data_IF_115311471464
#
_entry.id   IF_115311471464
#
_cell.length_a   1.000
_cell.length_b   1.000
_cell.length_c   1.000
_cell.angle_alpha   90.00
_cell.angle_beta   90.00
_cell.angle_gamma   90.00
#
_symmetry.space_group_name_H-M   'P 1'
#
loop_
_entity.id
_entity.type
_entity.pdbx_description
1 polymer ?
#
# COMPACT_ATOMS: atom_id res chain seq x y z
N UNK A 1 -31.96 8.80 2.78
CA UNK A 1 -31.07 7.57 2.87
C UNK A 1 -30.06 8.05 3.65
N UNK A 2 -29.37 6.60 4.60
CA UNK A 2 -28.55 6.71 5.69
C UNK A 2 -27.42 6.65 5.00
N UNK A 3 -26.83 8.42 4.91
CA UNK A 3 -25.37 8.00 4.43
C UNK A 3 -24.53 7.73 5.29
N UNK A 4 -23.43 6.40 5.17
CA UNK A 4 -22.33 6.75 5.88
C UNK A 4 -21.23 6.42 5.31
N UNK A 5 -20.76 7.69 6.03
CA UNK A 5 -19.23 8.71 5.67
C UNK A 5 -18.34 7.96 5.85
N UNK A 6 -16.82 8.12 5.10
CA UNK A 6 -15.88 7.15 5.51
C UNK A 6 -15.61 7.89 6.75
N UNK A 7 -14.98 7.41 7.41
CA UNK A 7 -13.67 8.22 8.84
C UNK A 7 -12.20 8.04 8.08
N UNK A 8 -12.03 9.40 8.81
CA UNK A 8 -10.46 9.46 8.44
C UNK A 8 -9.37 9.01 8.27
N UNK A 9 -8.52 8.18 7.31
CA UNK A 9 -7.53 7.24 6.95
C UNK A 9 -8.33 5.73 6.93
N UNK A 10 -9.48 5.75 6.74
CA UNK A 10 -10.41 3.91 6.89
C UNK A 10 -10.22 3.88 5.55
N UNK A 11 -9.76 2.57 5.45
CA UNK A 11 -9.51 1.41 4.06
C UNK A 11 -10.97 1.41 3.82
N UNK A 12 -10.77 1.58 2.52
CA UNK A 12 -12.59 1.51 1.53
C UNK A 12 -13.45 -0.06 1.98
N UNK A 13 -12.47 -0.95 2.00
CA UNK A 13 -12.98 -2.87 2.48
C UNK A 13 -13.48 -2.44 3.78
N UNK A 14 -12.83 -1.86 4.90
CA UNK A 14 -13.21 -1.75 6.22
C UNK A 14 -14.70 -0.58 5.89
N UNK A 15 -14.82 0.22 5.27
CA UNK A 15 -15.68 0.89 4.58
C UNK A 15 -16.84 0.10 4.09
N UNK A 16 -16.88 -0.78 3.33
CA UNK A 16 -17.67 -1.24 2.69
C UNK A 16 -18.12 -2.12 3.64
N UNK A 17 -17.66 -2.46 4.27
CA UNK A 17 -18.19 -3.35 5.83
C UNK A 17 -18.88 -2.34 6.50
N UNK A 18 -18.66 -1.47 6.67
CA UNK A 18 -19.82 -0.36 7.18
C UNK A 18 -21.05 -0.33 6.66
N UNK A 19 -21.21 -0.17 5.34
CA UNK A 19 -21.76 -0.22 4.38
C UNK A 19 -22.99 -1.20 4.64
N UNK A 20 -22.49 -2.54 5.12
CA UNK A 20 -23.05 -4.17 5.20
C UNK A 20 -23.99 -4.03 5.99
N UNK A 21 -23.94 -3.34 7.36
CA UNK A 21 -24.60 -3.58 8.56
C UNK A 21 -25.86 -2.25 8.06
N UNK A 22 -26.27 -1.41 7.55
CA UNK A 22 -27.63 -0.60 6.83
C UNK A 22 -27.68 -0.90 6.01
N UNK A 23 -27.39 -2.23 4.79
CA UNK A 23 -27.88 -2.37 3.89
C UNK A 23 -27.20 -3.91 3.30
N UNK A 24 -28.76 -4.47 3.48
CA UNK A 24 -29.09 -5.77 3.47
C UNK A 24 -27.71 -6.99 4.35
N UNK A 25 -26.83 -6.86 5.36
CA UNK A 25 -26.34 -7.73 6.01
C UNK A 25 -25.25 -8.74 5.17
N UNK A 26 -25.00 -8.30 4.42
CA UNK A 26 -23.52 -8.96 4.35
C UNK A 26 -22.24 -8.58 4.94
N UNK A 27 -21.28 -10.43 5.32
CA UNK A 27 -20.68 -10.38 6.31
C UNK A 27 -19.26 -10.66 5.19
N UNK A 28 -19.32 -10.01 3.45
CA UNK A 28 -18.19 -10.84 3.14
C UNK A 28 -18.14 -9.83 1.86
N UNK A 29 -16.95 -9.17 0.99
CA UNK A 29 -16.91 -8.67 -0.58
C UNK A 29 -17.76 -9.35 -1.27
N UNK A 30 -17.76 -10.69 -1.25
CA UNK A 30 -18.57 -11.40 -2.78
C UNK A 30 -19.72 -11.24 -2.22
N UNK A 31 -20.64 -11.07 -0.73
CA UNK A 31 -21.74 -10.82 -0.35
C UNK A 31 -21.93 -9.37 -0.99
N UNK A 32 -21.32 -8.57 -0.86
CA UNK A 32 -21.30 -7.40 -0.91
C UNK A 32 -21.45 -6.83 -2.59
N UNK A 33 -20.77 -7.76 -3.35
CA UNK A 33 -20.62 -7.50 -5.21
C UNK A 33 -22.19 -8.60 -5.50
N UNK A 34 -22.06 -9.38 -4.49
CA UNK A 34 -23.78 -9.75 -5.22
C UNK A 34 -24.92 -9.32 -4.66
N UNK A 35 -24.93 -8.49 -3.74
CA UNK A 35 -26.11 -7.24 -3.27
C UNK A 35 -26.20 -6.35 -4.25
N UNK A 36 -24.99 -5.68 -4.92
CA UNK A 36 -24.79 -4.82 -5.68
C UNK A 36 -25.15 -4.97 -7.09
N UNK A 37 -25.15 -6.58 -7.83
CA UNK A 37 -25.73 -6.71 -9.01
C UNK A 37 -27.20 -6.90 -8.80
N UNK A 38 -27.31 -7.31 -7.66
CA UNK A 38 -29.46 -7.34 -7.52
C UNK A 38 -29.84 -6.10 -7.01
N UNK A 39 -29.15 -5.25 -6.69
CA UNK A 39 -29.73 -3.84 -6.31
C UNK A 39 -30.08 -2.88 -7.74
N UNK A 40 -29.53 -3.33 -8.47
CA UNK A 40 -29.63 -2.73 -10.16
C UNK A 40 -28.94 -1.48 -9.79
N UNK A 41 -27.89 -0.99 -9.55
CA UNK A 41 -27.33 0.06 -9.74
C UNK A 41 -26.39 0.17 -11.03
N UNK A 42 -26.71 -0.35 -11.93
CA UNK A 42 -26.23 0.14 -13.39
C UNK A 42 -24.44 -0.66 -13.50
N UNK A 43 -24.15 -1.42 -12.77
CA UNK A 43 -22.54 -1.65 -12.99
C UNK A 43 -22.67 -3.39 -13.85
N UNK A 44 -21.72 -2.81 -14.93
CA UNK A 44 -21.97 -3.70 -16.08
C UNK A 44 -20.45 -4.41 -15.38
N UNK A 45 -20.46 -6.33 -16.31
CA UNK A 45 -19.79 -7.20 -15.95
C UNK A 45 -18.42 -6.63 -16.01
N UNK A 46 -17.94 -5.51 -16.65
CA UNK A 46 -16.84 -5.54 -17.05
C UNK A 46 -16.15 -4.58 -15.86
N UNK A 47 -16.49 -4.26 -14.99
CA UNK A 47 -16.00 -3.46 -13.98
C UNK A 47 -16.05 -4.53 -12.46
N UNK A 48 -16.03 -5.65 -12.49
CA UNK A 48 -16.58 -6.27 -11.35
C UNK A 48 -15.60 -6.28 -9.80
N UNK A 49 -14.20 -5.69 -10.45
CA UNK A 49 -13.32 -5.71 -9.14
C UNK A 49 -13.62 -4.35 -8.48
N UNK A 50 -14.06 -3.17 -9.41
CA UNK A 50 -14.13 -1.42 -8.73
C UNK A 50 -15.64 -1.76 -8.74
N UNK A 51 -16.70 -2.17 -8.93
CA UNK A 51 -18.19 -1.98 -8.45
C UNK A 51 -18.31 -1.53 -6.90
N UNK A 52 -17.62 -2.16 -6.04
CA UNK A 52 -18.03 -1.42 -4.61
C UNK A 52 -17.14 0.07 -4.30
N UNK A 53 -16.26 0.12 -4.61
CA UNK A 53 -15.33 0.99 -4.82
C UNK A 53 -16.28 2.32 -4.86
N UNK A 54 -16.56 2.25 -6.55
CA UNK A 54 -17.48 3.40 -7.49
C UNK A 54 -18.69 3.55 -6.96
N UNK A 55 -19.37 2.30 -6.19
CA UNK A 55 -20.46 2.77 -5.62
C UNK A 55 -20.20 3.30 -4.74
N UNK A 56 -19.64 3.05 -3.46
CA UNK A 56 -19.03 3.69 -2.00
C UNK A 56 -18.58 4.98 -2.44
N UNK A 57 -17.80 5.55 -3.42
CA UNK A 57 -17.67 6.83 -3.53
C UNK A 57 -18.76 7.78 -3.99
N UNK A 58 -19.67 6.78 -5.13
CA UNK A 58 -21.13 7.78 -5.40
C UNK A 58 -22.01 7.89 -4.22
N UNK A 59 -22.10 7.06 -3.40
CA UNK A 59 -23.19 7.25 -2.15
C UNK A 59 -22.45 8.81 -1.28
N UNK A 60 -21.00 8.54 -1.11
CA UNK A 60 -20.44 9.06 -0.09
C UNK A 60 -20.17 10.79 -0.73
N UNK A 61 -20.76 10.92 -2.00
CA UNK A 61 -20.61 12.38 -3.20
C UNK A 61 -19.60 12.40 -2.65
N UNK A 62 -18.29 11.54 -2.90
CA UNK A 62 -17.07 11.87 -3.69
C UNK A 62 -16.69 11.17 -4.74
N UNK A 63 -15.93 12.18 -5.46
CA UNK A 63 -15.36 11.45 -6.56
C UNK A 63 -14.91 10.38 -6.84
N UNK A 64 -14.47 9.45 -7.49
CA UNK A 64 -13.85 8.38 -7.84
C UNK A 64 -12.46 8.71 -7.67
N UNK A 65 -11.70 9.49 -8.01
CA UNK A 65 -10.18 9.80 -7.79
C UNK A 65 -10.25 10.08 -6.30
N UNK A 66 -10.83 10.67 -5.54
CA UNK A 66 -11.01 11.44 -4.11
C UNK A 66 -10.98 10.22 -3.16
N UNK A 67 -12.01 9.13 -3.54
CA UNK A 67 -12.27 8.07 -2.89
C UNK A 67 -11.02 7.03 -2.74
N UNK A 68 -10.43 6.89 -4.40
CA UNK A 68 -9.36 5.92 -4.16
C UNK A 68 -7.93 6.47 -3.57
N UNK A 69 -7.77 7.79 -3.70
CA UNK A 69 -6.72 8.36 -3.08
C UNK A 69 -6.56 8.29 -1.21
N UNK A 70 -7.97 8.68 -1.12
CA UNK A 70 -8.13 8.57 0.56
C UNK A 70 -8.59 7.49 1.78
N UNK A 71 -8.75 6.58 0.54
CA UNK A 71 -9.92 5.39 1.55
C UNK A 71 -9.04 3.89 0.49
N UNK A 72 -8.29 3.98 -0.68
CA UNK A 72 -7.13 2.92 -1.29
C UNK A 72 -5.89 2.79 -0.61
N UNK A 73 -4.90 1.43 -0.68
CA UNK A 73 -4.10 1.83 -0.99
C UNK A 73 -2.95 1.30 -1.91
N UNK A 74 -3.47 2.33 -2.76
CA UNK A 74 -2.96 2.29 -4.24
C UNK A 74 -2.02 3.91 -4.08
N UNK A 75 -2.39 4.84 -3.43
CA UNK A 75 -0.91 5.98 -3.74
C UNK A 75 0.16 5.42 -3.24
N UNK A 76 0.15 4.17 -2.06
CA UNK A 76 1.36 3.93 -1.68
C UNK A 76 1.94 2.89 -2.60
N UNK A 77 1.08 1.93 -3.61
CA UNK A 77 1.64 1.17 -4.33
C UNK A 77 1.71 1.80 -6.00
N UNK A 78 1.49 2.59 -6.43
CA UNK A 78 1.87 3.89 -7.36
C UNK A 78 3.23 4.55 -7.06
N UNK A 79 4.49 3.70 -8.02
CA UNK A 79 5.46 3.64 -7.92
C UNK A 79 5.75 5.07 -8.52
N UNK A 80 6.44 4.84 -9.64
CA UNK A 80 6.69 5.93 -10.29
C UNK A 80 6.18 5.98 -11.74
N UNK A 81 4.99 7.58 -11.93
CA UNK A 81 4.43 7.16 -13.19
C UNK A 81 5.19 8.49 -13.88
N UNK A 82 5.54 7.61 -15.20
CA UNK A 82 5.77 8.92 -16.42
C UNK A 82 4.40 9.91 -15.95
N UNK A 83 5.09 11.41 -16.45
CA UNK A 83 4.41 12.24 -16.84
C UNK A 83 3.28 12.12 -17.84
N UNK A 84 3.80 11.10 -19.08
CA UNK A 84 2.55 10.65 -19.39
C UNK A 84 1.31 10.21 -19.74
N UNK A 85 0.55 10.91 -18.54
CA UNK A 85 -1.05 10.86 -18.69
C UNK A 85 -0.99 12.48 -18.65
N UNK A 86 -1.25 12.17 -20.39
CA UNK A 86 -1.66 13.92 -20.84
C UNK A 86 -2.17 15.25 -19.65
N UNK A 87 -1.62 15.94 -19.75
CA UNK A 87 -2.07 17.39 -19.11
C UNK A 87 -3.96 17.49 -20.05
N UNK A 88 -3.92 16.95 -20.61
CA UNK A 88 -5.34 17.49 -21.99
C UNK A 88 -6.13 16.05 -21.63
N UNK A 89 -5.71 15.53 -20.64
CA UNK A 89 -7.70 14.43 -20.83
C UNK A 89 -8.37 14.96 -19.78
N UNK A 90 -9.60 15.67 -20.02
CA UNK A 90 -11.10 16.49 -19.51
C UNK A 90 -11.43 14.49 -19.14
N UNK A 91 -10.51 13.50 -19.20
CA UNK A 91 -11.61 12.27 -18.83
C UNK A 91 -10.85 11.89 -17.73
N UNK A 92 -10.41 12.48 -16.70
CA UNK A 92 -9.95 12.05 -15.28
C UNK A 92 -10.57 10.72 -14.65
N UNK A 93 -11.76 10.49 -15.31
CA UNK A 93 -12.62 9.12 -14.56
C UNK A 93 -11.87 8.03 -15.07
N UNK A 94 -11.80 8.21 -16.68
CA UNK A 94 -11.22 6.92 -17.49
C UNK A 94 -9.52 6.83 -17.08
N UNK A 95 -8.75 7.48 -16.72
CA UNK A 95 -7.60 7.51 -16.72
C UNK A 95 -7.76 6.94 -15.12
N UNK A 96 -8.32 7.05 -14.09
CA UNK A 96 -8.56 6.40 -13.12
C UNK A 96 -8.68 5.31 -13.37
N UNK A 97 -9.53 4.89 -13.69
CA UNK A 97 -10.54 3.80 -14.13
C UNK A 97 -9.45 2.66 -14.48
N UNK A 98 -8.19 3.36 -15.35
CA UNK A 98 -7.33 2.53 -16.17
C UNK A 98 -5.84 2.08 -15.14
N UNK A 99 -5.71 3.09 -14.06
CA UNK A 99 -4.98 2.78 -13.25
C UNK A 99 -5.34 1.66 -11.81
N UNK A 100 -6.76 2.23 -11.92
CA UNK A 100 -7.21 1.18 -10.62
C UNK A 100 -7.57 -0.49 -11.03
N UNK A 101 -7.72 -0.24 -12.61
CA UNK A 101 -8.08 -1.45 -13.95
C UNK A 101 -6.27 -2.42 -13.31
N UNK A 102 -5.01 -1.44 -13.68
CA UNK A 102 -3.86 -1.74 -13.45
C UNK A 102 -3.37 -2.71 -12.45
N UNK A 103 -4.09 -1.78 -11.35
CA UNK A 103 -3.74 -2.28 -10.24
C UNK A 103 -5.15 -2.90 -9.18
N UNK A 104 -5.65 -3.53 -9.44
CA UNK A 104 -7.44 -4.63 -9.05
C UNK A 104 -6.84 -5.57 -8.63
N UNK A 105 -5.58 -6.32 -8.89
CA UNK A 105 -4.87 -7.02 -8.00
C UNK A 105 -4.12 -6.60 -6.37
N UNK A 106 -4.64 -5.33 -6.45
CA UNK A 106 -3.46 -4.58 -5.35
C UNK A 106 -4.76 -3.76 -3.83
N UNK A 107 -6.02 -3.47 -5.14
CA UNK A 107 -6.88 -3.02 -4.21
C UNK A 107 -7.42 -3.40 -2.98
N UNK A 108 -7.95 -5.17 -3.35
CA UNK A 108 -8.05 -6.04 -2.68
C UNK A 108 -7.14 -7.68 -2.50
N UNK A 109 -5.93 -6.94 -3.00
CA UNK A 109 -5.22 -8.17 -3.45
C UNK A 109 -4.75 -9.41 -2.60
N UNK A 110 -3.78 -10.46 -2.74
CA UNK A 110 -3.37 -11.31 -2.05
C UNK A 110 -2.81 -11.30 -0.31
N UNK A 111 -2.12 -9.79 -0.53
CA UNK A 111 -1.72 -9.19 0.24
C UNK A 111 -2.53 -8.74 1.93
N UNK A 112 -3.44 -8.43 1.66
CA UNK A 112 -5.23 -7.71 2.01
C UNK A 112 -5.46 -9.40 2.82
N UNK A 113 -5.25 -10.06 2.63
CA UNK A 113 -5.42 -11.53 3.08
C UNK A 113 -5.53 -11.63 5.15
N UNK A 114 -4.53 -10.85 5.32
CA UNK A 114 -4.50 -10.14 6.87
C UNK A 114 -5.02 -8.55 6.75
N UNK A 115 -5.60 -8.36 8.02
CA UNK A 115 -6.25 -7.20 8.30
C UNK A 115 -5.61 -6.71 9.70
N UNK A 116 -4.85 -5.84 9.83
CA UNK A 116 -3.96 -5.13 10.74
C UNK A 116 -4.70 -4.23 11.49
N UNK A 117 -4.46 -3.62 13.15
CA UNK A 117 -4.75 -3.31 13.77
C UNK A 117 -4.27 -3.06 14.90
N UNK A 118 -4.58 -1.64 15.48
CA UNK A 118 -4.13 -1.15 16.68
C UNK A 118 -5.15 -1.16 17.70
N UNK A 119 -4.66 -2.16 19.11
CA UNK A 119 -6.15 -1.89 19.71
C UNK A 119 -6.06 -0.54 20.29
N UNK A 120 -5.21 -0.13 20.96
CA UNK A 120 -5.17 1.25 21.49
C UNK A 120 -6.37 2.38 20.43
N UNK A 121 -5.93 2.38 18.99
CA UNK A 121 -6.64 3.06 17.95
C UNK A 121 -8.57 2.46 18.60
N UNK A 122 -8.41 1.02 18.28
CA UNK A 122 -9.58 0.41 18.51
C UNK A 122 -10.54 0.62 19.02
N UNK A 123 -9.77 0.87 20.74
CA UNK A 123 -11.00 1.32 22.34
C UNK A 123 -10.97 2.72 21.67
N UNK A 124 -9.67 3.66 21.61
CA UNK A 124 -10.37 5.27 21.35
C UNK A 124 -11.08 5.69 20.92
N UNK A 125 -11.33 4.83 18.99
CA UNK A 125 -12.09 5.08 18.50
C UNK A 125 -13.21 4.71 18.56
N UNK A 126 -13.89 3.76 19.38
CA UNK A 126 -15.36 3.38 20.24
C UNK A 126 -15.70 4.17 21.63
N UNK A 127 -14.98 4.56 22.49
CA UNK A 127 -15.11 5.57 23.23
C UNK A 127 -15.46 6.91 22.91
N UNK A 128 -14.74 7.26 21.34
CA UNK A 128 -14.79 9.10 21.02
C UNK A 128 -16.22 8.41 19.95
N UNK A 129 -16.43 8.04 19.11
CA UNK A 129 -17.27 7.99 18.03
C UNK A 129 -18.50 6.39 17.90
N UNK A 130 -17.98 5.84 19.67
CA UNK A 130 -18.83 4.94 19.27
C UNK A 130 -18.88 3.08 18.49
N UNK A 131 -18.02 3.35 17.89
CA UNK A 131 -16.87 2.07 16.79
C UNK A 131 -15.70 2.41 16.37
N UNK A 132 -15.18 1.97 15.93
CA UNK A 132 -13.63 1.99 15.20
C UNK A 132 -13.76 1.41 14.03
N UNK A 133 -12.68 1.89 12.80
CA UNK A 133 -12.23 1.23 11.57
C UNK A 133 -11.02 1.26 11.47
N UNK A 134 -11.13 0.36 10.43
CA UNK A 134 -9.93 -0.54 9.66
C UNK A 134 -9.27 1.12 8.92
N UNK A 135 -7.66 1.85 9.78
CA UNK A 135 -6.70 2.55 9.34
C UNK A 135 -5.82 1.94 7.99
N UNK A 136 -5.95 2.37 7.27
CA UNK A 136 -4.80 2.39 5.73
C UNK A 136 -3.59 2.21 5.66
N UNK A 137 -3.27 3.02 6.87
CA UNK A 137 -1.82 3.03 6.82
C UNK A 137 -1.32 1.81 7.91
N UNK A 138 -2.03 1.39 9.05
CA UNK A 138 -1.90 -0.24 9.73
C UNK A 138 -1.70 -1.17 8.12
N UNK A 139 -2.45 -0.91 7.15
CA UNK A 139 -2.95 -2.01 6.07
C UNK A 139 -0.73 -2.15 5.09
N UNK A 140 0.08 -0.89 5.06
CA UNK A 140 1.07 -0.71 4.14
C UNK A 140 1.83 -1.71 4.49
N UNK A 141 2.45 -2.73 3.27
CA UNK A 141 3.34 -4.00 3.99
C UNK A 141 4.80 -3.24 4.73
N UNK A 142 5.19 -4.14 5.13
CA UNK A 142 6.04 -4.08 6.33
C UNK A 142 5.92 -2.84 7.78
N UNK A 143 4.77 -2.43 7.52
CA UNK A 143 4.07 -2.03 8.84
C UNK A 143 3.94 -2.82 9.91
N UNK A 144 4.74 -2.64 10.92
CA UNK A 144 4.89 -3.51 12.44
C UNK A 144 4.15 -2.62 13.18
N UNK A 145 4.15 -1.69 13.38
CA UNK A 145 3.61 -0.95 14.42
C UNK A 145 2.63 0.55 14.07
N UNK A 146 1.79 0.60 15.16
CA UNK A 146 1.01 2.12 14.94
C UNK A 146 1.46 2.89 14.42
N UNK A 147 1.51 4.25 13.53
CA UNK A 147 2.08 5.46 13.71
C UNK A 147 1.96 6.50 15.04
N UNK A 148 0.49 6.54 15.28
CA UNK A 148 -0.06 7.25 16.36
C UNK A 148 0.71 6.51 17.79
N UNK A 149 0.73 5.73 18.11
CA UNK A 149 0.31 4.85 19.26
C UNK A 149 2.29 4.14 19.69
N UNK A 150 2.98 3.83 18.58
CA UNK A 150 4.35 3.32 18.50
C UNK A 150 3.86 1.23 19.02
N UNK A 151 3.08 1.18 19.24
CA UNK A 151 2.26 -0.11 19.49
C UNK A 151 2.57 -1.24 18.52
N UNK A 152 3.09 -2.26 18.56
CA UNK A 152 2.49 -3.22 17.77
C UNK A 152 1.42 -3.73 17.37
N UNK A 153 1.17 -4.29 16.00
CA UNK A 153 0.09 -4.21 15.26
C UNK A 153 -0.59 -5.36 15.53
N UNK A 154 -1.50 -5.98 16.05
CA UNK A 154 -2.70 -6.74 15.94
C UNK A 154 -2.88 -7.61 14.65
N UNK A 155 -3.13 -8.29 14.08
CA UNK A 155 -4.07 -8.66 12.95
C UNK A 155 -4.60 -10.02 13.27
N UNK A 156 -5.88 -9.90 11.99
CA UNK A 156 -6.43 -11.00 11.77
C UNK A 156 -6.39 -11.62 10.19
N UNK A 157 -6.95 -13.36 9.79
CA UNK A 157 -6.56 -13.61 8.60
C UNK A 157 -7.95 -13.57 7.97
N UNK A 158 -7.92 -13.51 6.84
CA UNK A 158 -9.44 -13.04 5.69
C UNK A 158 -9.80 -11.94 5.72
N UNK A 159 -10.02 -11.60 4.58
CA UNK A 159 -10.31 -10.19 3.70
C UNK A 159 -11.92 -10.00 4.56
N UNK A 160 -12.65 -11.28 4.56
CA UNK A 160 -14.08 -11.19 5.18
C UNK A 160 -13.75 -10.22 7.08
N UNK A 161 -12.88 -10.36 7.50
CA UNK A 161 -12.08 -9.37 8.73
C UNK A 161 -12.38 -7.87 8.68
N UNK A 162 -12.32 -7.40 7.36
CA UNK A 162 -12.95 -6.37 7.33
C UNK A 162 -14.32 -5.76 7.10
N UNK A 163 -14.82 -6.72 7.40
CA UNK A 163 -16.82 -6.87 7.32
C UNK A 163 -16.86 -6.18 9.06
N UNK A 164 -16.17 -6.39 9.67
CA UNK A 164 -16.21 -6.84 11.00
C UNK A 164 -15.43 -5.20 11.74
N UNK A 165 -15.75 -4.32 12.30
CA UNK A 165 -14.78 -3.04 13.18
C UNK A 165 -14.13 -3.84 13.81
N UNK A 166 -12.65 -3.04 13.86
CA UNK A 166 -11.50 -3.96 14.85
C UNK A 166 -11.65 -3.68 16.41
N UNK A 167 -12.46 -3.09 17.23
CA UNK A 167 -13.11 -3.66 18.28
C UNK A 167 -13.84 -5.08 18.46
N UNK A 168 -14.33 -5.04 17.63
CA UNK A 168 -14.97 -6.71 17.86
C UNK A 168 -13.96 -7.81 17.23
N UNK A 169 -13.34 -7.29 17.18
CA UNK A 169 -11.98 -8.88 16.60
C UNK A 169 -10.76 -8.70 17.19
N UNK A 170 -10.91 -7.64 18.57
CA UNK A 170 -9.68 -7.88 19.84
C UNK A 170 -9.49 -9.12 20.04
N UNK A 171 -10.28 -9.47 20.77
CA UNK A 171 -9.76 -11.08 21.44
C UNK A 171 -9.67 -12.21 20.01
N UNK A 172 -9.64 -11.90 18.82
CA UNK A 172 -9.86 -12.73 17.89
C UNK A 172 -7.73 -12.51 17.24
N UNK A 173 -7.37 -10.87 17.34
CA UNK A 173 -6.76 -10.65 17.18
C UNK A 173 -5.03 -11.28 17.63
N UNK A 174 -4.01 -11.47 16.22
CA UNK A 174 -2.76 -12.25 16.81
C UNK A 174 -1.94 -11.17 17.17
N UNK A 175 -1.20 -11.82 17.96
CA UNK A 175 0.49 -10.16 17.25
C UNK A 175 1.06 -11.42 16.66
N UNK A 176 2.29 -10.22 15.75
CA UNK A 176 3.12 -11.24 15.07
C UNK A 176 4.30 -10.37 15.47
N UNK A 177 5.20 -11.97 16.42
CA UNK A 177 6.25 -11.71 16.89
C UNK A 177 7.38 -11.65 16.40
N UNK A 178 7.42 -11.94 15.16
CA UNK A 178 8.56 -11.66 13.96
C UNK A 178 8.44 -10.34 13.78
N UNK A 179 7.47 -9.63 13.10
CA UNK A 179 7.43 -7.98 13.03
C UNK A 179 7.65 -7.23 14.16
N UNK A 180 7.05 -7.16 15.32
CA UNK A 180 7.27 -7.23 16.49
C UNK A 180 8.84 -7.24 16.96
N UNK A 181 8.85 -7.78 16.72
CA UNK A 181 10.61 -7.82 16.85
C UNK A 181 11.75 -6.51 16.56
N UNK A 182 11.32 -6.07 15.55
CA UNK A 182 11.99 -4.94 14.71
C UNK A 182 11.26 -3.92 14.50
N UNK A 183 10.21 -3.77 15.36
CA UNK A 183 9.98 -2.27 15.81
C UNK A 183 10.52 -0.84 15.68
N UNK A 184 11.53 -1.21 16.47
CA UNK A 184 12.66 0.02 16.95
C UNK A 184 13.85 -0.47 15.87
N UNK A 185 13.60 -0.81 15.02
CA UNK A 185 15.26 -1.25 13.50
C UNK A 185 15.15 0.27 13.55
N UNK A 186 16.20 0.77 13.38
CA UNK A 186 16.29 2.19 12.36
C UNK A 186 15.78 2.12 10.86
N UNK A 187 15.94 1.25 10.27
CA UNK A 187 15.86 0.85 8.74
C UNK A 187 13.89 0.39 8.46
N UNK A 188 13.81 -0.14 9.96
CA UNK A 188 12.38 -0.19 9.45
C UNK A 188 11.98 0.80 9.74
N UNK A 189 11.95 1.30 11.06
CA UNK A 189 11.33 2.75 11.16
C UNK A 189 11.34 4.18 10.00
N UNK A 190 11.99 3.99 9.26
CA UNK A 190 12.55 5.26 8.46
C UNK A 190 11.82 4.47 7.20
N UNK A 191 11.43 2.65 7.15
CA UNK A 191 10.64 2.81 5.94
C UNK A 191 9.44 2.79 6.43
N UNK A 192 9.16 2.46 7.56
CA UNK A 192 7.33 3.50 7.89
C UNK A 192 7.18 4.73 7.24
N UNK A 193 8.19 5.23 7.75
CA UNK A 193 8.25 6.60 7.58
C UNK A 193 7.76 6.95 6.50
N UNK A 194 8.67 6.24 5.02
CA UNK A 194 8.21 6.11 3.76
C UNK A 194 7.23 6.36 2.86
N UNK A 195 6.75 4.63 3.93
CA UNK A 195 5.59 4.25 3.23
C UNK A 195 4.41 5.02 3.93
N UNK A 196 4.40 6.07 5.29
CA UNK A 196 3.70 6.85 5.68
C UNK A 196 3.81 7.75 4.35
N UNK A 197 4.80 8.62 4.15
CA UNK A 197 4.83 9.48 3.12
C UNK A 197 3.92 9.09 1.69
N UNK A 198 4.18 7.93 1.33
CA UNK A 198 3.63 7.05 -0.36
C UNK A 198 2.44 7.56 0.03
N UNK A 199 1.47 7.21 1.23
CA UNK A 199 0.23 6.99 1.31
C UNK A 199 -0.73 8.12 0.90
N UNK A 200 0.24 8.77 1.88
CA UNK A 200 -0.31 10.61 1.80
C UNK A 200 0.11 11.20 0.87
N UNK A 201 0.98 11.12 0.27
CA UNK A 201 1.20 12.52 -0.76
C UNK A 201 -0.15 12.44 -1.72
N UNK A 202 -0.30 13.75 -1.93
CA UNK A 202 -1.07 14.76 -2.95
C UNK A 202 -1.11 14.30 -4.31
N UNK A 203 0.22 14.02 -5.12
CA UNK A 203 0.36 13.59 -6.09
C UNK A 203 1.11 12.37 -6.18
N UNK A 204 1.32 11.59 -7.89
CA UNK A 204 2.06 10.76 -8.21
C UNK A 204 3.32 10.99 -7.78
N UNK A 205 4.83 10.98 -7.65
CA UNK A 205 6.15 11.01 -7.71
C UNK A 205 6.57 11.61 -9.03
N UNK A 206 7.31 12.75 -8.92
CA UNK A 206 7.73 13.71 -9.90
C UNK A 206 8.94 12.84 -10.47
N UNK A 207 9.08 13.28 -11.76
CA UNK A 207 9.93 12.31 -12.75
C UNK A 207 11.87 12.52 -11.69
N UNK A 208 11.52 14.13 -11.26
CA UNK A 208 12.55 14.20 -10.44
C UNK A 208 13.14 13.74 -8.90
N UNK A 209 12.30 13.10 -8.05
CA UNK A 209 12.54 12.26 -7.44
C UNK A 209 13.06 10.94 -8.04
N UNK A 210 12.79 10.51 -9.69
CA UNK A 210 13.97 9.88 -10.20
C UNK A 210 15.12 9.74 -10.23
N UNK A 211 15.51 10.89 -10.76
CA UNK A 211 16.84 11.89 -10.66
C UNK A 211 17.16 12.01 -9.42
N UNK A 212 16.92 12.45 -8.39
CA UNK A 212 17.58 12.19 -7.10
C UNK A 212 17.87 10.89 -6.86
N UNK A 213 17.26 9.79 -6.69
CA UNK A 213 17.47 8.71 -6.62
C UNK A 213 18.52 7.89 -7.16
N UNK A 214 18.81 8.51 -8.08
CA UNK A 214 19.65 8.08 -9.48
C UNK A 214 21.32 8.88 -8.76
N UNK A 215 21.13 9.84 -8.87
CA UNK A 215 22.15 10.34 -8.11
C UNK A 215 22.85 10.53 -6.86
N UNK A 216 21.66 10.07 -5.81
CA UNK A 216 22.08 9.58 -4.24
C UNK A 216 22.49 7.89 -4.53
N UNK A 217 22.39 7.17 -5.28
CA UNK A 217 22.83 5.73 -5.64
C UNK A 217 24.22 6.09 -5.89
N UNK A 218 24.87 7.01 -7.16
CA UNK A 218 26.16 7.41 -7.46
C UNK A 218 26.95 7.75 -6.21
N UNK A 219 26.39 8.77 -5.17
CA UNK A 219 27.09 9.38 -4.04
C UNK A 219 27.63 8.09 -2.93
N UNK A 220 26.71 7.13 -2.85
CA UNK A 220 26.65 6.26 -1.85
C UNK A 220 27.77 4.97 -2.42
N UNK A 221 28.56 4.96 -3.87
CA UNK A 221 29.31 4.28 -4.66
C UNK A 221 28.58 3.49 -4.90
N UNK A 222 27.61 3.17 -5.02
CA UNK A 222 26.49 1.64 -5.86
C UNK A 222 27.46 1.69 -7.45
N UNK A 223 27.81 0.79 -7.44
CA UNK A 223 28.31 0.02 -9.10
C UNK A 223 27.23 -0.29 -9.77
N UNK A 224 26.64 0.26 -10.55
CA UNK A 224 25.78 -0.21 -11.92
C UNK A 224 26.09 -1.56 -11.97
N UNK A 225 25.19 -2.77 -11.87
CA UNK A 225 25.42 -4.09 -12.76
C UNK A 225 24.93 -3.47 -13.81
N UNK A 226 26.50 -2.98 -15.29
CA UNK A 226 26.01 -2.69 -16.50
C UNK A 226 25.66 -3.87 -16.81
N UNK A 227 24.24 -5.05 -16.32
CA UNK A 227 24.14 -6.05 -17.03
C UNK A 227 23.95 -5.95 -18.56
N UNK A 228 24.70 -5.26 -19.40
CA UNK A 228 24.50 -5.74 -20.63
C UNK A 228 25.75 -4.84 -21.54
N UNK A 229 26.86 -4.95 -21.30
CA UNK A 229 28.37 -5.19 -21.90
C UNK A 229 28.17 -6.46 -22.20
N UNK A 230 27.76 -7.04 -23.17
CA UNK A 230 27.76 -8.68 -23.85
C UNK A 230 27.17 -9.90 -22.60
N UNK A 231 26.54 -9.48 -22.22
CA UNK A 231 25.47 -10.17 -21.90
C UNK A 231 25.86 -11.07 -20.26
N UNK A 232 26.78 -11.02 -20.06
CA UNK A 232 27.74 -11.50 -18.49
C UNK A 232 27.55 -10.33 -17.27
N UNK A 233 26.84 -10.85 -16.14
CA UNK A 233 26.62 -10.13 -15.50
C UNK A 233 28.19 -10.19 -14.42
N UNK A 234 28.38 -9.50 -13.34
CA UNK A 234 29.25 -9.40 -12.84
C UNK A 234 29.56 -9.16 -11.34
N UNK A 235 30.13 -10.77 -10.95
CA UNK A 235 29.58 -11.20 -9.39
C UNK A 235 29.77 -10.30 -8.61
N UNK A 236 30.73 -9.62 -8.90
CA UNK A 236 31.07 -8.93 -7.54
C UNK A 236 30.35 -6.95 -7.48
N UNK A 237 29.06 -6.91 -8.17
CA UNK A 237 28.74 -5.88 -8.37
C UNK A 237 27.62 -5.73 -6.96
N UNK A 238 27.99 -4.81 -5.67
CA UNK A 238 27.44 -4.55 -5.13
C UNK A 238 25.79 -3.79 -5.27
N UNK A 239 24.59 -4.12 -5.56
CA UNK A 239 23.33 -3.91 -5.87
C UNK A 239 22.68 -2.95 -5.00
N UNK A 240 21.76 -2.40 -4.92
CA UNK A 240 21.14 -1.70 -3.85
C UNK A 240 20.33 -2.63 -2.89
N UNK A 241 20.15 -3.72 -3.77
CA UNK A 241 18.98 -5.43 -3.12
C UNK A 241 20.10 -6.05 -2.02
N UNK A 242 21.73 -5.67 -2.80
CA UNK A 242 22.46 -6.61 -1.61
C UNK A 242 22.90 -5.44 -0.42
N UNK A 243 22.67 -4.48 -0.36
CA UNK A 243 22.88 -3.34 1.15
C UNK A 243 21.63 -3.38 1.65
N UNK A 244 20.63 -3.38 0.88
CA UNK A 244 19.15 -3.74 1.55
C UNK A 244 19.23 -5.19 2.15
N UNK A 245 19.38 -6.64 1.54
CA UNK A 245 19.78 -7.80 2.70
C UNK A 245 20.49 -6.93 3.97
N UNK A 246 21.60 -6.21 3.57
CA UNK A 246 22.66 -6.07 4.81
C UNK A 246 22.04 -5.36 6.12
N UNK A 247 21.42 -4.48 5.43
CA UNK A 247 21.14 -3.31 6.48
C UNK A 247 20.08 -3.46 7.07
N UNK A 248 18.88 -4.35 6.36
CA UNK A 248 17.02 -4.27 7.07
C UNK A 248 17.08 -6.10 7.77
N UNK A 249 16.62 -5.63 8.51
CA UNK A 249 16.74 -7.39 9.52
C UNK A 249 15.75 -8.12 8.48
N UNK A 250 16.47 -9.71 8.00
CA UNK A 250 15.76 -10.56 7.07
C UNK A 250 14.53 -11.16 7.55
N UNK A 251 14.10 -11.59 8.73
CA UNK A 251 12.92 -11.69 9.15
C UNK A 251 11.96 -10.93 8.80
N UNK A 252 12.29 -9.73 8.95
CA UNK A 252 11.55 -8.57 8.32
C UNK A 252 10.91 -8.55 6.84
N UNK A 253 12.47 -8.61 6.27
CA UNK A 253 12.05 -8.74 4.76
C UNK A 253 11.82 -9.84 4.19
N UNK A 254 11.92 -11.06 4.67
CA UNK A 254 11.13 -11.86 4.42
C UNK A 254 9.75 -11.91 4.16
N UNK A 255 9.35 -11.60 5.55
CA UNK A 255 7.42 -11.42 5.66
C UNK A 255 7.20 -10.74 4.59
N UNK A 256 7.67 -9.24 4.65
CA UNK A 256 7.38 -8.33 3.71
C UNK A 256 6.93 -7.90 2.69
N UNK A 257 8.54 -8.72 1.65
CA UNK A 257 8.60 -8.38 0.55
C UNK A 257 9.18 -10.08 0.54
N UNK A 258 8.35 -11.15 0.11
CA UNK A 258 8.94 -12.34 0.22
C UNK A 258 9.82 -12.73 -1.10
N UNK A 259 9.17 -11.57 -2.03
CA UNK A 259 9.44 -11.86 -3.87
C UNK A 259 11.47 -11.10 -3.85
N UNK A 260 11.89 -11.01 -2.84
CA UNK A 260 13.12 -10.64 -2.77
C UNK A 260 13.80 -11.55 -2.51
N UNK A 261 13.13 -13.15 -2.02
CA UNK A 261 13.83 -14.45 -2.25
C UNK A 261 13.44 -15.49 -2.85
N UNK A 262 13.01 -15.03 -3.75
CA UNK A 262 12.48 -15.70 -5.04
C UNK A 262 12.84 -15.42 -6.12
N UNK A 263 14.18 -16.05 -5.63
CA UNK A 263 15.08 -16.45 -6.79
C UNK A 263 16.44 -16.97 -6.75
N UNK A 264 17.21 -17.38 -7.49
CA UNK A 264 18.52 -18.29 -7.49
C UNK A 264 19.81 -17.02 -7.34
N UNK A 265 19.51 -15.95 -7.53
CA UNK A 265 20.19 -15.04 -7.35
C UNK A 265 20.07 -14.00 -6.55
N UNK A 266 21.10 -13.64 -5.07
CA UNK A 266 20.70 -13.11 -4.16
C UNK A 266 20.55 -11.86 -4.16
N UNK A 267 22.07 -11.41 -5.45
CA UNK A 267 22.18 -10.24 -5.43
C UNK A 267 21.87 -9.46 -6.88
N UNK A 268 20.40 -9.97 -7.51
CA UNK A 268 19.89 -8.74 -8.09
C UNK A 268 18.00 -8.75 -7.90
N UNK A 269 17.77 -7.39 -7.64
CA UNK A 269 15.92 -8.00 -8.02
C UNK A 269 15.76 -7.02 -8.88
N UNK A 270 14.52 -7.10 -9.95
CA UNK A 270 14.18 -6.54 -10.92
C UNK A 270 13.65 -5.46 -10.45
N UNK A 271 12.73 -5.43 -9.40
CA UNK A 271 11.82 -4.15 -8.98
C UNK A 271 12.73 -2.95 -7.99
N UNK A 272 14.21 -3.16 -8.05
CA UNK A 272 14.63 -2.86 -7.26
C UNK A 272 16.12 -2.12 -7.98
N UNK A 273 17.06 -3.25 -8.42
CA UNK A 273 18.02 -3.12 -9.34
C UNK A 273 17.87 -2.82 -10.70
N UNK A 274 17.06 -2.59 -11.63
CA UNK A 274 16.84 -1.86 -13.02
C UNK A 274 17.06 -0.91 -13.09
N UNK A 275 18.43 -0.62 -13.89
CA UNK A 275 18.98 0.42 -14.81
C UNK A 275 18.29 1.34 -15.28
N UNK A 276 17.01 0.82 -15.58
CA UNK A 276 15.66 1.76 -16.10
C UNK A 276 14.88 1.95 -15.03
N UNK A 277 14.76 2.65 -13.61
CA UNK A 277 13.73 2.54 -12.52
C UNK A 277 13.20 3.42 -12.75
N UNK A 278 13.06 4.55 -13.52
CA UNK A 278 12.13 5.39 -13.80
C UNK A 278 11.10 5.43 -14.96
N UNK A 279 11.38 3.98 -15.45
CA UNK A 279 10.25 4.62 -16.72
C UNK A 279 8.92 3.39 -16.59
N UNK A 280 7.95 3.88 -15.86
CA UNK A 280 6.76 3.18 -15.24
C UNK A 280 6.27 1.83 -14.75
N UNK A 281 7.37 1.06 -14.70
CA UNK A 281 6.94 -0.16 -13.99
C UNK A 281 7.73 -0.92 -12.54
N UNK A 282 7.91 0.40 -11.57
CA UNK A 282 9.24 -0.05 -10.17
C UNK A 282 7.03 -0.22 -9.09
N UNK A 283 7.04 -1.39 -8.86
CA UNK A 283 6.27 -0.72 -7.72
C UNK A 283 6.53 0.09 -5.96
N UNK A 284 5.31 0.91 -6.17
CA UNK A 284 5.63 1.38 -4.78
C UNK A 284 6.51 0.99 -3.78
N UNK A 285 6.28 -0.02 -3.30
CA UNK A 285 6.71 -0.94 -2.21
C UNK A 285 8.23 -0.95 -2.60
N UNK A 286 9.20 -1.51 -3.66
CA UNK A 286 10.30 -1.48 -4.08
C UNK A 286 10.94 -0.01 -4.04
N UNK A 287 10.37 0.94 -4.72
CA UNK A 287 11.12 2.53 -4.81
C UNK A 287 10.79 3.28 -2.88
N UNK A 288 9.78 2.43 -2.02
CA UNK A 288 10.26 2.45 -1.18
C UNK A 288 11.03 2.15 0.01
N UNK A 289 11.27 0.98 -0.36
CA UNK A 289 12.34 0.66 0.24
C UNK A 289 13.87 1.06 -0.01
N UNK A 290 13.95 1.42 -1.66
CA UNK A 290 14.91 2.35 -2.16
C UNK A 290 15.22 3.23 -0.94
N UNK A 291 13.97 4.23 -1.17
CA UNK A 291 14.55 5.49 -0.16
C UNK A 291 14.92 5.46 0.87
N UNK A 292 13.75 4.71 1.98
CA UNK A 292 14.39 4.31 2.91
C UNK A 292 15.60 3.87 3.13
N UNK A 293 16.07 3.22 2.50
CA UNK A 293 18.00 2.94 2.26
C UNK A 293 19.08 4.33 1.88
N UNK A 294 18.26 4.77 0.90
CA UNK A 294 19.14 5.81 0.50
C UNK A 294 19.18 7.17 1.33
N UNK A 295 17.88 7.89 1.85
CA UNK A 295 17.76 8.64 2.80
C UNK A 295 17.90 8.37 4.27
N UNK A 296 18.02 9.35 4.69
CA UNK A 296 18.20 9.62 6.08
C UNK A 296 16.48 9.85 6.60
N UNK A 297 15.60 10.77 5.80
CA UNK A 297 14.13 10.83 6.55
C UNK A 297 13.50 11.54 5.48
N UNK A 298 12.17 11.95 5.22
CA UNK A 298 11.33 12.35 4.13
C UNK A 298 11.56 13.91 3.92
N UNK A 299 12.47 14.57 4.47
CA UNK A 299 12.25 16.01 4.43
C UNK A 299 13.94 15.85 3.18
N UNK A 300 14.60 15.29 3.10
CA UNK A 300 15.29 14.86 2.01
C UNK A 300 14.77 15.10 0.69
N UNK A 301 13.62 14.90 0.36
CA UNK A 301 12.88 14.77 -0.82
C UNK A 301 12.64 15.46 -1.31
N UNK A 302 12.46 17.11 -0.77
CA UNK A 302 12.15 18.63 -0.70
C UNK A 302 13.29 19.55 -0.50
N UNK A 303 14.11 18.53 -0.77
CA UNK A 303 15.12 19.83 -0.75
C UNK A 303 15.79 19.91 -2.40
#
# INVERSE_FOLDING_TARGET
MIAVEPMDDEIGLGHAGRFSRFFGGFSSLNGFRRWLRRSGAGYTERHFGLQHIEFVAHQTSMTLNDYVEKHTLIPARRGLESEVLDEHSENDAADVRRSILKFRGLIDGPDMNIAKFCARCATGDVREHGFSWWRREHQLAGICACFDHGEPLFFVRGLESFFAPPHKVLSSGLAQPYLHEHVDHPMVLRYAQFARYMLYRDRAMDVGLGQLLEVTKYEVGMQFVYAQYKGRRCPHAKTISTYIHQDFPERWLRASFPNLFLGTDPVYHPDIDRDEPLRSQASGRGVTLCMAFLFSSVSELSS
#
